data_IF_012133924838
#
_entry.id   IF_012133924838
#
_cell.length_a   1.000
_cell.length_b   1.000
_cell.length_c   1.000
_cell.angle_alpha   90.00
_cell.angle_beta   90.00
_cell.angle_gamma   90.00
#
_symmetry.space_group_name_H-M   'P 1'
#
loop_
_entity.id
_entity.type
_entity.pdbx_description
1 polymer ?
#
# COMPACT_ATOMS: atom_id res chain seq x y z
N UNK A 1 -10.29 16.60 -4.84
CA UNK A 1 -9.82 17.01 -3.99
C UNK A 1 -10.86 15.96 -3.17
N UNK A 2 -10.42 14.82 -2.40
CA UNK A 2 -11.32 13.86 -1.53
C UNK A 2 -11.22 14.49 -0.33
N UNK A 3 -12.64 14.95 0.51
CA UNK A 3 -12.44 15.29 1.82
C UNK A 3 -11.48 14.42 2.40
N UNK A 4 -10.70 15.47 3.13
CA UNK A 4 -9.90 15.21 4.23
C UNK A 4 -10.89 15.21 5.14
N UNK A 5 -11.33 13.79 5.79
CA UNK A 5 -11.70 13.42 6.99
C UNK A 5 -10.65 13.61 7.78
N UNK A 6 -11.22 14.34 9.06
CA UNK A 6 -10.10 14.73 10.23
C UNK A 6 -10.23 13.97 10.93
N UNK A 7 -9.30 12.54 10.74
CA UNK A 7 -9.38 11.26 11.40
C UNK A 7 -8.83 11.59 12.93
N UNK A 8 -9.76 11.25 13.90
CA UNK A 8 -8.79 11.33 15.36
C UNK A 8 -7.48 10.51 15.62
N UNK A 9 -6.52 10.82 16.03
CA UNK A 9 -5.42 9.96 16.10
C UNK A 9 -5.95 8.76 17.19
N UNK A 10 -6.26 7.75 16.66
CA UNK A 10 -7.06 6.04 17.02
C UNK A 10 -5.49 5.42 18.35
N UNK A 11 -4.53 5.84 18.25
CA UNK A 11 -3.82 5.59 18.41
C UNK A 11 -1.90 5.91 18.34
N UNK A 12 -0.85 5.32 19.74
CA UNK A 12 0.39 5.73 18.91
C UNK A 12 1.19 4.79 18.10
N UNK A 13 0.32 3.39 18.08
CA UNK A 13 1.40 2.63 17.15
C UNK A 13 0.24 1.53 16.68
N UNK A 14 0.60 1.38 14.83
CA UNK A 14 -0.18 -0.03 14.54
C UNK A 14 0.83 -0.56 13.84
N UNK A 15 0.64 -1.73 14.12
CA UNK A 15 1.26 -3.56 13.09
C UNK A 15 0.44 -3.96 12.33
N UNK A 16 1.14 -4.25 10.74
CA UNK A 16 0.22 -4.32 9.62
C UNK A 16 1.39 -5.90 9.39
N UNK A 17 0.89 -6.87 9.17
CA UNK A 17 1.42 -8.42 8.99
C UNK A 17 1.34 -8.36 7.39
N UNK A 18 2.58 -8.52 6.99
CA UNK A 18 2.81 -8.74 5.27
C UNK A 18 2.17 -7.30 4.56
N UNK A 19 3.79 -7.10 3.56
CA UNK A 19 3.98 -6.24 2.85
C UNK A 19 3.64 -6.35 1.38
N UNK A 20 2.11 -7.20 1.07
CA UNK A 20 1.59 -7.15 0.12
C UNK A 20 1.08 -6.10 -0.23
N UNK A 21 0.64 -5.85 -1.76
CA UNK A 21 -0.27 -4.40 -1.90
C UNK A 21 -1.43 -4.18 -0.97
N UNK A 22 -2.32 -5.14 -0.37
CA UNK A 22 -3.32 -5.26 0.12
C UNK A 22 -2.24 -4.36 1.78
N UNK A 23 -1.26 -5.00 2.31
CA UNK A 23 -0.57 -4.71 3.46
C UNK A 23 -0.40 -3.33 3.63
N UNK A 24 0.21 -2.99 2.21
CA UNK A 24 0.74 -1.70 2.00
C UNK A 24 -0.13 -0.47 1.80
N UNK A 25 -1.09 -0.77 1.30
CA UNK A 25 -2.21 0.16 1.15
C UNK A 25 -2.59 0.13 2.70
N UNK A 26 -3.39 -0.90 3.58
CA UNK A 26 -3.70 -0.56 4.96
C UNK A 26 -2.29 0.01 5.12
N UNK A 27 -1.60 0.04 5.29
CA UNK A 27 -0.59 0.42 6.09
C UNK A 27 -0.54 1.58 5.94
N UNK A 28 -0.53 2.58 4.48
CA UNK A 28 -0.53 3.77 3.67
C UNK A 28 -1.69 4.72 4.65
N UNK A 29 -3.05 4.06 4.23
CA UNK A 29 -3.92 4.52 5.02
C UNK A 29 -4.34 4.50 6.84
N UNK A 30 -3.53 3.52 7.27
CA UNK A 30 -3.43 3.44 8.92
C UNK A 30 -2.56 4.76 9.17
N UNK A 31 -1.58 5.31 8.77
CA UNK A 31 -0.36 6.54 8.97
C UNK A 31 -1.45 7.78 9.14
N UNK A 32 -2.62 7.92 8.58
CA UNK A 32 -3.39 8.73 8.77
C UNK A 32 -4.17 9.11 10.21
N UNK A 33 -3.89 7.97 10.96
CA UNK A 33 -4.92 7.71 11.89
C UNK A 33 -3.95 7.02 13.46
N UNK A 34 -2.35 6.50 12.96
CA UNK A 34 -1.61 5.95 14.05
C UNK A 34 -0.32 7.26 13.67
N UNK A 35 0.56 7.29 14.69
CA UNK A 35 1.71 8.45 14.66
C UNK A 35 3.06 7.55 14.36
N UNK A 36 2.66 6.08 14.29
CA UNK A 36 4.36 5.12 14.05
C UNK A 36 3.14 3.40 13.21
N UNK A 37 3.43 3.44 11.83
CA UNK A 37 3.09 2.39 11.45
C UNK A 37 4.25 1.26 11.11
N UNK A 38 4.75 -0.10 11.89
CA UNK A 38 5.35 -0.74 11.46
C UNK A 38 5.10 -1.94 10.57
N UNK A 39 5.37 -2.20 9.60
CA UNK A 39 5.37 -3.60 8.10
C UNK A 39 6.08 -4.00 8.22
N UNK A 40 5.47 -5.61 8.76
CA UNK A 40 6.51 -6.79 9.13
C UNK A 40 6.47 -7.82 7.93
N UNK A 41 7.01 -8.82 6.85
CA UNK A 41 7.00 -9.22 6.31
C UNK A 41 7.79 -10.73 6.41
N UNK A 42 7.28 -12.13 6.40
CA UNK A 42 8.67 -12.88 6.27
C UNK A 42 9.47 -12.82 5.00
N UNK A 43 9.44 -12.22 3.89
CA UNK A 43 10.38 -12.47 2.60
C UNK A 43 10.80 -11.41 3.03
N UNK A 44 12.36 -11.69 2.71
CA UNK A 44 12.78 -10.20 2.30
C UNK A 44 12.49 -9.04 1.25
N UNK A 45 12.68 -7.89 1.49
CA UNK A 45 11.99 -6.98 0.07
C UNK A 45 13.01 -7.40 -0.84
N UNK A 46 12.68 -8.41 -1.97
CA UNK A 46 13.36 -8.37 -3.30
C UNK A 46 13.86 -6.96 -4.41
N UNK A 47 14.86 -6.97 -5.03
CA UNK A 47 15.53 -5.80 -6.12
C UNK A 47 13.75 -5.77 -6.95
N UNK A 48 13.97 -4.19 -7.24
CA UNK A 48 12.37 -3.81 -8.26
C UNK A 48 12.72 -5.29 -9.26
N UNK A 49 10.88 -5.47 -9.66
CA UNK A 49 10.87 -6.33 -10.85
C UNK A 49 11.24 -7.95 -10.37
N UNK A 50 11.55 -8.59 -8.91
CA UNK A 50 11.73 -9.99 -8.65
C UNK A 50 10.96 -9.89 -8.12
N UNK A 51 10.17 -11.36 -8.16
CA UNK A 51 9.34 -12.39 -7.24
C UNK A 51 9.52 -12.49 -6.35
N UNK A 52 8.93 -12.78 -5.21
CA UNK A 52 9.36 -13.04 -3.84
C UNK A 52 8.15 -14.59 -3.98
N UNK A 53 9.01 -15.23 -2.97
CA UNK A 53 8.41 -16.23 -2.84
C UNK A 53 7.04 -16.56 -2.30
N UNK A 54 6.72 -15.72 -1.17
CA UNK A 54 5.40 -15.57 -0.63
C UNK A 54 4.02 -15.27 -1.51
N UNK A 55 4.61 -14.95 -2.65
CA UNK A 55 3.15 -14.61 -3.76
C UNK A 55 3.56 -14.86 -4.82
N UNK A 56 3.40 -16.05 -4.54
CA UNK A 56 3.53 -16.93 -5.74
C UNK A 56 2.52 -16.71 -7.18
N UNK A 57 0.97 -16.19 -6.84
CA UNK A 57 0.53 -15.19 -7.67
C UNK A 57 0.91 -14.29 -8.63
N UNK A 58 1.99 -13.47 -7.91
CA UNK A 58 3.26 -12.48 -8.67
C UNK A 58 3.54 -12.52 -9.73
N UNK A 59 3.43 -13.66 -10.55
CA UNK A 59 4.15 -14.35 -12.13
C UNK A 59 2.63 -13.97 -12.97
N UNK A 60 1.02 -13.61 -12.20
CA UNK A 60 0.35 -13.63 -13.14
C UNK A 60 -0.12 -11.98 -13.52
N UNK A 61 -0.74 -11.97 -14.45
CA UNK A 61 -0.89 -10.37 -15.50
C UNK A 61 -2.12 -10.42 -13.95
N UNK A 62 -1.90 -9.07 -13.61
CA UNK A 62 -2.59 -8.34 -12.50
C UNK A 62 -3.43 -6.99 -13.18
N UNK A 63 -4.18 -7.00 -14.03
CA UNK A 63 -5.18 -5.64 -14.49
C UNK A 63 -5.83 -4.80 -13.30
N UNK A 64 -5.04 -3.65 -13.60
CA UNK A 64 -5.47 -2.39 -12.23
C UNK A 64 -6.54 -1.44 -12.98
N UNK A 65 -8.09 -1.95 -12.23
CA UNK A 65 -9.05 -1.26 -12.78
C UNK A 65 -9.27 0.03 -13.02
N UNK A 66 -9.89 0.95 -13.55
CA UNK A 66 -9.39 2.40 -13.97
C UNK A 66 -9.85 3.23 -12.22
N UNK A 67 -11.15 2.65 -11.44
CA UNK A 67 -11.67 3.73 -10.21
C UNK A 67 -9.79 3.21 -9.06
N UNK A 68 -9.51 1.70 -8.95
CA UNK A 68 -8.60 1.55 -8.35
C UNK A 68 -7.22 2.65 -8.67
N UNK A 69 -6.55 2.74 -10.03
CA UNK A 69 -6.14 3.22 -10.14
C UNK A 69 -6.08 4.96 -9.63
N UNK A 70 -7.08 5.65 -9.41
CA UNK A 70 -7.14 6.82 -9.02
C UNK A 70 -7.05 7.02 -7.59
N UNK A 71 -7.43 5.85 -6.87
CA UNK A 71 -7.65 5.78 -5.68
C UNK A 71 -5.95 5.63 -5.06
N UNK A 72 -5.17 4.50 -5.95
CA UNK A 72 -3.49 4.65 -5.76
C UNK A 72 -3.04 6.07 -6.01
N UNK A 73 -3.51 7.19 -6.96
CA UNK A 73 -3.13 7.98 -7.02
C UNK A 73 -3.36 9.29 -5.74
N UNK A 74 -4.90 9.16 -5.44
CA UNK A 74 -5.51 9.75 -4.30
C UNK A 74 -4.68 9.26 -3.09
N UNK A 75 -4.35 7.97 -2.87
CA UNK A 75 -3.35 7.75 -1.34
C UNK A 75 -1.26 7.87 -1.73
N UNK A 76 -1.30 7.71 -3.14
CA UNK A 76 0.11 8.20 -3.44
C UNK A 76 -0.33 9.12 -4.78
N UNK A 77 0.00 10.69 -4.40
CA UNK A 77 0.59 11.44 -5.24
C UNK A 77 1.85 11.12 -6.56
N UNK A 78 1.32 11.08 -7.58
CA UNK A 78 2.05 10.59 -8.75
C UNK A 78 2.07 9.49 -9.22
N UNK A 79 1.35 8.28 -8.34
CA UNK A 79 1.87 6.71 -8.04
C UNK A 79 1.72 6.17 -10.33
N UNK A 80 1.05 6.91 -10.76
CA UNK A 80 0.50 6.60 -12.32
C UNK A 80 1.21 7.31 -13.28
N UNK A 81 2.36 8.26 -12.69
CA UNK A 81 2.66 9.60 -13.72
C UNK A 81 3.93 8.76 -14.46
N UNK A 82 4.44 7.57 -14.14
CA UNK A 82 5.46 6.72 -15.54
C UNK A 82 4.54 6.15 -16.47
N UNK A 83 3.31 5.37 -16.37
CA UNK A 83 2.66 4.79 -17.17
C UNK A 83 2.27 5.04 -18.70
N UNK A 84 3.03 5.09 -19.48
CA UNK A 84 2.92 5.19 -21.00
C UNK A 84 1.52 4.75 -21.13
#
# INVERSE_FOLDING_TARGET
MAPTVVRKQTGDHAVVLGASMAGLLAARVLTEAYRKVTVIDRDLMPEIGVHRRGVPQGRHIHVLHPRGRDVLDELFPGFTKGLR
#
